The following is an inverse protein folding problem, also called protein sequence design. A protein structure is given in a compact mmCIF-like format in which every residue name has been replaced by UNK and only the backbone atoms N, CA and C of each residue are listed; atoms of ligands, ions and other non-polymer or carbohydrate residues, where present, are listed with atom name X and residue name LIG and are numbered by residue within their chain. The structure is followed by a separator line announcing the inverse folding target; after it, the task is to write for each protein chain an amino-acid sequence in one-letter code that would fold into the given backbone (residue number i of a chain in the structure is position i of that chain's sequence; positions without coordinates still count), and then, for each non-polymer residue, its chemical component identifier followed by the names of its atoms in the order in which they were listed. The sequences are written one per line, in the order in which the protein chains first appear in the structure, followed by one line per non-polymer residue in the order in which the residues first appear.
data_IF_021114602631
#
_entry.id   IF_021114602631
#
_cell.length_a   1.000
_cell.length_b   1.000
_cell.length_c   1.000
_cell.angle_alpha   90.00
_cell.angle_beta   90.00
_cell.angle_gamma   90.00
#
_symmetry.space_group_name_H-M   'P 1'
#
loop_
_entity.id
_entity.type
_entity.pdbx_description
1 polymer ?
#
# COMPACT_ATOMS: atom_id res chain seq x y z
N UNK A 1 36.13 -23.49 -14.79
CA UNK A 1 35.14 -22.78 -15.99
C UNK A 1 33.82 -23.18 -15.35
N UNK A 2 33.56 -21.88 -14.78
CA UNK A 2 32.15 -22.05 -13.35
C UNK A 2 30.80 -22.61 -14.15
N UNK A 3 30.80 -24.08 -13.02
CA UNK A 3 29.56 -24.52 -13.15
C UNK A 3 28.42 -23.99 -13.67
N UNK A 4 27.23 -24.04 -14.77
CA UNK A 4 25.99 -23.36 -15.31
C UNK A 4 25.49 -23.65 -14.04
N UNK A 5 25.21 -23.02 -12.83
CA UNK A 5 24.21 -23.49 -11.95
C UNK A 5 22.75 -23.44 -12.17
N UNK A 6 21.93 -24.03 -12.90
CA UNK A 6 20.39 -24.17 -13.83
C UNK A 6 19.72 -23.84 -12.40
N UNK A 7 19.66 -23.79 -11.42
CA UNK A 7 19.20 -23.37 -10.15
C UNK A 7 19.23 -22.46 -9.87
N UNK A 8 20.04 -21.58 -9.56
CA UNK A 8 20.47 -20.39 -9.38
C UNK A 8 19.71 -19.55 -10.39
N UNK A 9 20.16 -19.67 -11.71
CA UNK A 9 19.56 -18.85 -13.14
C UNK A 9 17.85 -19.07 -13.03
N UNK A 10 17.19 -20.20 -12.31
CA UNK A 10 16.05 -20.13 -12.27
C UNK A 10 15.28 -19.12 -11.09
N UNK A 11 16.29 -19.43 -9.85
CA UNK A 11 16.01 -18.26 -9.07
C UNK A 11 16.18 -16.68 -9.63
N UNK A 12 17.16 -16.66 -9.81
CA UNK A 12 16.89 -15.22 -10.33
C UNK A 12 15.77 -14.84 -11.56
N UNK A 13 14.85 -15.62 -12.40
CA UNK A 13 14.02 -15.81 -13.43
C UNK A 13 12.77 -15.53 -12.24
N UNK A 14 12.55 -16.10 -11.22
CA UNK A 14 11.65 -16.22 -10.10
C UNK A 14 11.63 -14.59 -9.26
N UNK A 15 12.86 -14.51 -8.70
CA UNK A 15 13.16 -12.99 -8.20
C UNK A 15 12.66 -11.92 -9.17
N UNK A 16 12.69 -11.44 -10.07
CA UNK A 16 12.45 -10.54 -11.17
C UNK A 16 10.71 -10.21 -11.19
N UNK A 17 10.13 -11.84 -11.45
CA UNK A 17 9.05 -11.39 -11.97
C UNK A 17 8.16 -11.09 -10.25
N UNK A 18 8.69 -11.86 -9.52
CA UNK A 18 8.27 -11.52 -7.53
C UNK A 18 8.54 -9.93 -7.42
N UNK A 19 9.98 -9.20 -8.15
CA UNK A 19 10.09 -7.72 -7.84
C UNK A 19 9.12 -6.89 -8.74
N UNK A 20 8.75 -7.72 -9.87
CA UNK A 20 7.97 -6.70 -11.02
C UNK A 20 6.69 -6.17 -10.13
N UNK A 21 5.91 -7.56 -9.79
CA UNK A 21 4.61 -7.48 -8.83
C UNK A 21 4.66 -7.02 -7.70
N UNK A 22 5.69 -7.28 -6.84
CA UNK A 22 5.52 -5.99 -5.17
C UNK A 22 5.94 -4.67 -5.78
N UNK A 23 7.03 -4.53 -6.72
CA UNK A 23 6.83 -2.79 -7.43
C UNK A 23 5.10 -2.43 -7.61
N UNK A 24 4.80 -2.78 -8.17
CA UNK A 24 3.15 -2.32 -8.74
C UNK A 24 2.54 -2.67 -7.53
N UNK A 25 2.45 -3.53 -6.40
CA UNK A 25 1.64 -2.94 -5.61
C UNK A 25 2.25 -2.12 -4.55
N UNK A 26 3.25 -1.98 -4.14
CA UNK A 26 4.18 -0.51 -3.68
C UNK A 26 3.56 0.44 -3.91
N UNK A 27 4.03 0.87 -5.56
CA UNK A 27 3.51 2.10 -6.11
C UNK A 27 2.18 2.39 -5.90
N UNK A 28 1.47 1.45 -6.32
CA UNK A 28 0.00 1.89 -6.29
C UNK A 28 -0.64 2.07 -4.72
N UNK A 29 -0.01 1.21 -3.44
CA UNK A 29 -0.41 1.68 -2.39
C UNK A 29 0.01 3.23 -2.03
N UNK A 30 1.71 3.66 -2.56
CA UNK A 30 1.74 5.06 -2.47
C UNK A 30 1.12 6.16 -3.21
N UNK A 31 0.39 5.64 -3.85
CA UNK A 31 -0.06 6.82 -5.08
C UNK A 31 -1.51 7.00 -4.44
N UNK A 32 -2.30 5.50 -4.23
CA UNK A 32 -3.50 6.40 -3.63
C UNK A 32 -3.05 6.92 -1.98
N UNK A 33 -2.35 6.69 -0.95
CA UNK A 33 -2.01 7.14 0.10
C UNK A 33 -1.76 8.70 -0.59
N UNK A 34 -0.96 9.26 -1.30
CA UNK A 34 -0.84 10.63 -1.93
C UNK A 34 -2.21 10.91 -2.01
N UNK A 35 -3.50 10.18 -3.04
CA UNK A 35 -4.49 11.13 -3.16
C UNK A 35 -5.33 11.11 -2.21
N UNK A 36 -5.45 10.16 -0.90
CA UNK A 36 -6.03 10.72 0.65
C UNK A 36 -5.20 11.93 1.20
N UNK A 37 -4.31 12.23 1.13
CA UNK A 37 -3.51 12.92 1.47
C UNK A 37 -3.63 14.35 0.94
N UNK A 38 -4.15 14.39 -0.20
CA UNK A 38 -4.40 15.51 -1.44
C UNK A 38 -5.72 15.79 -1.00
N UNK A 39 -6.91 14.95 -0.86
CA UNK A 39 -8.02 15.04 -0.26
C UNK A 39 -8.36 15.99 1.06
N UNK A 40 -7.74 15.36 1.95
CA UNK A 40 -7.08 15.83 2.76
C UNK A 40 -6.80 17.41 3.05
N UNK A 41 -6.16 17.67 2.08
CA UNK A 41 -5.50 19.24 1.79
C UNK A 41 -6.32 19.82 1.09
N UNK A 42 -7.25 19.64 0.23
CA UNK A 42 -8.29 20.42 -0.56
C UNK A 42 -9.92 20.13 0.86
N UNK A 43 -9.82 19.95 2.02
CA UNK A 43 -10.60 19.90 2.75
C UNK A 43 -11.90 19.42 2.23
N UNK A 44 -12.00 18.19 1.45
CA UNK A 44 -13.73 17.43 0.66
C UNK A 44 -13.01 16.29 1.58
N UNK A 45 -14.22 15.89 2.73
CA UNK A 45 -14.54 14.76 3.06
C UNK A 45 -14.96 13.82 3.44
N UNK A 46 -16.24 13.45 1.95
CA UNK A 46 -16.59 12.73 1.04
C UNK A 46 -15.66 12.06 0.47
N UNK A 47 -14.41 13.16 -0.54
CA UNK A 47 -13.45 12.43 -1.55
C UNK A 47 -12.56 11.36 -0.55
N UNK A 48 -12.41 12.15 0.59
CA UNK A 48 -11.14 11.86 1.57
C UNK A 48 -11.38 10.52 1.83
N UNK A 49 -12.70 10.52 2.53
CA UNK A 49 -13.27 9.02 3.40
C UNK A 49 -13.40 8.06 1.99
N UNK A 50 -14.07 8.10 0.73
CA UNK A 50 -14.17 7.42 -0.56
C UNK A 50 -12.68 6.58 -0.73
N UNK A 51 -11.63 7.81 -0.82
CA UNK A 51 -10.75 7.30 -1.20
C UNK A 51 -9.73 6.58 0.50
N UNK A 52 -10.02 6.80 1.63
CA UNK A 52 -9.77 5.94 2.32
C UNK A 52 -10.07 4.44 2.06
N UNK A 53 -11.43 4.52 1.83
CA UNK A 53 -11.99 2.73 1.67
C UNK A 53 -11.47 2.09 0.20
N UNK A 54 -10.84 2.60 -0.76
CA UNK A 54 -10.22 2.27 -1.54
C UNK A 54 -8.73 1.85 -0.97
N UNK A 55 -8.29 2.80 -0.59
CA UNK A 55 -7.06 2.75 -0.16
C UNK A 55 -6.63 0.82 0.89
N UNK A 56 -7.76 1.18 1.45
CA UNK A 56 -8.03 0.62 2.45
C UNK A 56 -7.95 -0.77 1.90
N UNK A 57 -8.92 -1.23 1.10
CA UNK A 57 -9.03 -2.66 0.33
C UNK A 57 -7.64 -2.71 -0.80
N UNK A 58 -6.91 -1.57 -1.27
CA UNK A 58 -5.90 -2.06 -1.78
C UNK A 58 -5.12 -2.81 -1.07
N UNK A 59 -4.63 -2.02 0.50
CA UNK A 59 -4.03 -2.78 1.24
C UNK A 59 -4.32 -3.78 1.96
N UNK A 60 -5.19 -4.40 1.92
CA UNK A 60 -5.72 -5.78 2.21
C UNK A 60 -5.44 -6.62 1.09
N UNK A 61 -5.68 -6.40 -0.25
CA UNK A 61 -5.34 -7.28 -1.33
C UNK A 61 -3.75 -7.45 -1.50
N UNK A 62 -3.22 -6.69 -1.19
CA UNK A 62 -1.61 -6.29 -1.02
C UNK A 62 -1.22 -7.41 -0.05
N UNK A 63 -1.84 -7.26 0.96
CA UNK A 63 -1.68 -7.99 2.17
C UNK A 63 -1.86 -9.63 1.64
N UNK A 64 -2.90 -9.95 1.03
CA UNK A 64 -3.65 -11.48 1.13
C UNK A 64 -2.73 -12.26 0.04
N UNK A 65 -1.91 -11.15 -0.91
CA UNK A 65 -1.04 -11.85 -2.10
C UNK A 65 0.21 -11.72 -1.68
N UNK A 66 0.57 -11.50 -0.23
CA UNK A 66 1.89 -12.03 0.50
C UNK A 66 2.52 -10.83 -0.06
N UNK A 67 2.76 -9.85 -0.38
CA UNK A 67 3.80 -8.28 -1.00
C UNK A 67 3.70 -7.50 0.46
N UNK A 68 3.19 -7.72 1.48
CA UNK A 68 3.01 -6.82 2.72
C UNK A 68 2.74 -7.69 3.72
N UNK A 69 3.72 -7.86 5.13
CA UNK A 69 3.60 -8.40 5.84
C UNK A 69 2.27 -7.71 6.65
N UNK A 70 1.63 -8.83 7.70
CA UNK A 70 0.30 -8.21 8.37
C UNK A 70 0.38 -7.16 9.17
N UNK A 71 1.30 -6.91 10.11
CA UNK A 71 1.89 -5.42 11.08
C UNK A 71 1.95 -4.21 9.64
N UNK A 72 2.76 -4.89 8.89
CA UNK A 72 3.24 -3.81 7.67
C UNK A 72 1.70 -3.21 7.48
N UNK A 73 0.86 -3.95 6.78
CA UNK A 73 -0.46 -3.62 6.79
C UNK A 73 -1.44 -2.78 7.60
N UNK A 74 -1.17 -3.12 8.88
CA UNK A 74 -2.04 -2.91 9.59
C UNK A 74 -1.70 -1.48 10.33
N UNK A 75 -0.23 -1.31 10.43
CA UNK A 75 0.53 -0.12 10.42
C UNK A 75 -0.35 0.75 9.33
N UNK A 76 0.24 0.44 8.45
CA UNK A 76 -0.61 2.08 7.26
C UNK A 76 -1.60 1.72 7.45
N UNK A 77 -2.48 1.03 7.69
CA UNK A 77 -4.23 1.85 7.77
C UNK A 77 -4.07 2.54 8.98
N UNK A 78 -3.62 1.82 10.18
CA UNK A 78 -4.43 2.96 11.21
C UNK A 78 -2.92 4.35 10.96
N UNK A 79 -2.39 4.50 10.15
CA UNK A 79 -1.91 5.73 10.20
C UNK A 79 -2.63 6.86 8.83
N UNK A 80 -2.87 6.17 8.27
CA UNK A 80 -3.61 6.98 7.13
C UNK A 80 -5.11 7.28 7.72
N UNK A 81 -5.96 6.30 8.42
CA UNK A 81 -7.08 6.39 8.83
C UNK A 81 -6.95 7.69 10.07
N UNK A 82 -5.61 7.44 10.83
CA UNK A 82 -6.15 8.42 12.06
C UNK A 82 -5.56 9.98 11.19
N UNK A 83 -4.78 9.96 10.47
CA UNK A 83 -4.70 11.39 9.46
C UNK A 83 -5.72 11.81 9.35
N UNK A 84 -6.77 10.88 8.30
CA UNK A 84 -8.06 11.34 8.25
C UNK A 84 -9.07 12.22 9.41
N UNK A 85 -8.68 10.99 9.98
CA UNK A 85 -9.62 11.53 11.92
C UNK A 85 -9.34 12.75 12.26
N UNK A 86 -8.19 12.90 12.47
CA UNK A 86 -7.57 14.14 12.38
C UNK A 86 -8.02 15.51 11.52
N UNK A 87 -7.73 15.25 10.45
CA UNK A 87 -8.12 16.08 9.64
C UNK A 87 -9.76 16.78 9.49
N UNK A 88 -10.54 16.07 10.29
CA UNK A 88 -12.10 16.40 9.71
C UNK A 88 -12.52 15.89 11.25
N UNK A 89 -11.94 16.09 12.50
CA UNK A 89 -12.23 15.81 13.71
C UNK A 89 -13.48 17.12 13.64
N UNK A 90 -14.82 16.72 13.72
CA UNK A 90 -15.53 17.81 14.33
C UNK A 90 -15.23 18.08 15.50
N UNK A 91 -15.00 18.88 16.66
CA UNK A 91 -14.79 19.95 17.51
C UNK A 91 -16.43 18.73 18.58
N UNK A 92 -15.47 17.43 19.31
CA UNK A 92 -16.21 16.68 19.88
C UNK A 92 -15.48 16.55 21.15
N UNK A 93 -16.00 17.53 22.48
CA UNK A 93 -15.44 17.47 23.41
C UNK A 93 -14.60 17.37 24.03
#
# INVERSE_FOLDING_TARGET
MAKKNLSALKRVRQSEKRRRRNQFWKSTIKTFTKKVEAAISAGDKETAEKMLRETIRIICKARSKGVLHRNTASRKISRITKKVNKAFRSEAA
#
